data_IF_410677975668
#
_entry.id   IF_410677975668
#
_cell.length_a   1.000
_cell.length_b   1.000
_cell.length_c   1.000
_cell.angle_alpha   90.00
_cell.angle_beta   90.00
_cell.angle_gamma   90.00
#
_symmetry.space_group_name_H-M   'P 1'
#
loop_
_entity.id
_entity.type
_entity.pdbx_description
1 polymer ?
#
# COMPACT_ATOMS: atom_id res chain seq x y z
N UNK A 1 -32.52 1.93 18.86
CA UNK A 1 -31.61 1.65 19.14
C UNK A 1 -31.30 0.51 18.50
N UNK A 2 -31.08 0.75 16.76
CA UNK A 2 -30.69 -0.48 16.33
C UNK A 2 -29.86 -0.46 14.74
N UNK A 3 -28.57 0.31 15.05
CA UNK A 3 -27.22 1.45 14.22
C UNK A 3 -26.29 0.38 13.92
N UNK A 4 -26.10 -1.06 14.47
CA UNK A 4 -25.08 -2.09 14.24
C UNK A 4 -25.50 -2.97 13.51
N UNK A 5 -26.47 -3.39 13.48
CA UNK A 5 -26.81 -4.86 12.47
C UNK A 5 -25.96 -5.69 11.86
N UNK A 6 -24.77 -5.10 11.55
CA UNK A 6 -23.41 -5.46 10.72
C UNK A 6 -22.00 -5.62 11.43
N UNK A 7 -22.18 -4.90 12.58
CA UNK A 7 -20.85 -4.55 13.77
C UNK A 7 -20.23 -6.01 13.64
N UNK A 8 -18.92 -6.74 13.05
CA UNK A 8 -18.14 -7.09 13.27
C UNK A 8 -16.64 -7.20 13.76
N UNK A 9 -16.44 -7.45 15.23
CA UNK A 9 -15.35 -7.59 15.94
C UNK A 9 -14.20 -8.60 15.89
N UNK A 10 -13.21 -8.41 15.36
CA UNK A 10 -11.77 -9.50 15.23
C UNK A 10 -11.27 -9.01 15.92
N UNK A 11 -10.41 -10.03 16.85
CA UNK A 11 -8.91 -9.49 17.23
C UNK A 11 -8.04 -10.17 16.09
N UNK A 12 -6.96 -9.41 15.96
CA UNK A 12 -5.83 -9.34 15.08
C UNK A 12 -4.71 -9.70 15.45
N UNK A 13 -4.12 -10.91 14.41
CA UNK A 13 -2.72 -11.35 15.12
C UNK A 13 -1.35 -10.00 15.89
N UNK A 14 -0.11 -10.30 16.57
CA UNK A 14 0.01 -9.71 17.44
C UNK A 14 1.40 -9.45 16.16
N UNK A 15 1.54 -8.68 15.90
CA UNK A 15 3.14 -8.80 14.84
C UNK A 15 3.72 -7.44 14.72
N UNK A 16 3.78 -6.58 15.37
CA UNK A 16 4.75 -5.85 15.83
C UNK A 16 4.48 -5.07 17.54
N UNK A 17 3.33 -4.99 17.86
CA UNK A 17 3.04 -4.71 19.14
C UNK A 17 2.39 -6.07 20.65
N UNK A 18 3.00 -5.81 21.30
CA UNK A 18 2.19 -6.74 22.46
C UNK A 18 1.28 -6.48 22.63
N UNK A 19 0.13 -5.92 21.88
CA UNK A 19 -1.19 -4.99 21.88
C UNK A 19 -1.87 -5.76 20.73
N UNK A 20 -2.64 -6.75 20.90
CA UNK A 20 -3.93 -6.92 20.06
C UNK A 20 -4.51 -6.13 19.32
N UNK A 21 -4.69 -5.86 18.35
CA UNK A 21 -5.52 -5.08 17.58
C UNK A 21 -6.64 -5.61 17.40
N UNK A 22 -7.94 -4.62 17.44
CA UNK A 22 -9.48 -4.80 17.39
C UNK A 22 -9.37 -4.49 15.85
N UNK A 23 -10.35 -5.15 14.96
CA UNK A 23 -10.57 -4.88 13.26
C UNK A 23 -12.14 -4.80 13.82
N UNK A 24 -12.46 -3.80 13.63
CA UNK A 24 -14.53 -3.08 13.57
C UNK A 24 -14.37 -2.94 12.02
N UNK A 25 -15.27 -4.14 11.58
CA UNK A 25 -16.02 -4.04 10.23
C UNK A 25 -17.45 -3.46 10.19
N UNK A 26 -17.37 -2.40 10.04
CA UNK A 26 -19.36 -1.85 9.60
C UNK A 26 -19.65 -1.89 8.60
N UNK A 27 -19.08 -2.21 7.42
CA UNK A 27 -19.72 -2.58 6.24
C UNK A 27 -19.72 -4.00 5.87
N UNK A 28 -20.73 -4.68 5.17
CA UNK A 28 -20.58 -5.93 4.53
C UNK A 28 -19.44 -6.09 3.33
N UNK A 29 -19.14 -7.23 3.08
CA UNK A 29 -18.24 -7.02 1.93
C UNK A 29 -19.09 -6.93 0.28
N UNK A 30 -18.41 -5.87 0.49
CA UNK A 30 -19.07 -5.55 -0.89
C UNK A 30 -18.72 -6.59 -2.22
N UNK A 31 -19.11 -7.45 -3.03
CA UNK A 31 -18.80 -8.08 -3.86
C UNK A 31 -18.56 -7.47 -5.04
N UNK A 32 -17.03 -7.07 -5.25
CA UNK A 32 -16.78 -6.45 -6.86
C UNK A 32 -16.91 -7.36 -7.84
N UNK A 33 -18.02 -6.87 -8.47
CA UNK A 33 -18.38 -7.64 -9.52
C UNK A 33 -17.70 -6.86 -10.56
N UNK A 34 -16.75 -8.15 -11.02
CA UNK A 34 -15.30 -8.31 -12.28
C UNK A 34 -16.06 -8.04 -13.29
N UNK A 35 -15.35 -7.02 -14.35
CA UNK A 35 -15.93 -6.96 -15.66
C UNK A 35 -15.62 -8.18 -16.35
N UNK A 36 -16.09 -8.84 -17.46
CA UNK A 36 -15.93 -10.52 -18.14
C UNK A 36 -14.69 -9.88 -19.41
N UNK A 37 -14.16 -8.30 -19.07
CA UNK A 37 -13.11 -8.21 -20.50
C UNK A 37 -11.77 -8.60 -19.39
N UNK A 38 -10.98 -9.50 -20.30
CA UNK A 38 -10.13 -9.35 -19.92
C UNK A 38 -8.94 -8.87 -20.62
N UNK A 39 -8.23 -7.99 -19.84
CA UNK A 39 -7.64 -6.79 -19.92
C UNK A 39 -5.77 -7.01 -19.72
N UNK A 40 -4.74 -6.42 -20.28
CA UNK A 40 -3.69 -6.27 -20.09
C UNK A 40 -3.22 -5.46 -18.94
N UNK A 41 -2.56 -5.97 -17.82
CA UNK A 41 -2.30 -5.56 -16.85
C UNK A 41 -0.77 -4.91 -17.17
N UNK A 42 -0.32 -3.84 -16.97
CA UNK A 42 1.40 -3.40 -16.89
C UNK A 42 1.78 -4.08 -16.10
N UNK A 43 1.37 -3.93 -14.57
CA UNK A 43 2.73 -5.42 -13.36
C UNK A 43 2.60 -6.76 -14.26
N UNK A 44 2.15 -7.22 -15.40
CA UNK A 44 2.64 -8.53 -15.84
C UNK A 44 3.99 -8.46 -16.15
N UNK A 45 4.27 -7.03 -16.72
CA UNK A 45 5.70 -6.83 -17.51
C UNK A 45 7.02 -6.98 -16.21
N UNK A 46 6.56 -6.90 -15.35
CA UNK A 46 7.22 -6.96 -14.37
C UNK A 46 7.93 -8.26 -13.84
N UNK A 47 7.40 -9.27 -14.12
CA UNK A 47 7.18 -10.97 -13.80
C UNK A 47 7.90 -11.38 -14.91
N UNK A 48 9.36 -12.15 -14.80
CA UNK A 48 9.52 -12.71 -15.48
C UNK A 48 8.91 -13.70 -16.31
N UNK A 49 7.83 -15.05 -15.41
CA UNK A 49 6.82 -15.32 -15.72
C UNK A 49 6.24 -15.40 -16.62
N UNK A 50 5.73 -13.97 -16.45
CA UNK A 50 4.65 -13.65 -17.33
C UNK A 50 5.14 -13.48 -19.04
N UNK A 51 6.67 -12.83 -18.82
CA UNK A 51 7.34 -13.44 -20.30
C UNK A 51 7.26 -14.15 -21.18
N UNK A 52 7.85 -15.28 -20.30
CA UNK A 52 8.05 -17.09 -20.78
C UNK A 52 6.37 -17.30 -21.16
N UNK A 53 5.03 -16.78 -20.25
CA UNK A 53 3.84 -17.48 -20.70
C UNK A 53 3.40 -16.53 -21.89
N UNK A 54 3.83 -15.65 -22.32
CA UNK A 54 4.11 -14.72 -23.74
C UNK A 54 4.63 -15.77 -25.08
N UNK A 55 5.80 -15.71 -24.52
CA UNK A 55 6.16 -16.57 -25.58
C UNK A 55 6.03 -18.22 -25.75
N UNK A 56 5.57 -18.64 -24.74
CA UNK A 56 4.58 -20.52 -24.83
C UNK A 56 3.71 -19.97 -25.44
N UNK A 57 2.54 -19.15 -25.30
CA UNK A 57 1.30 -19.20 -26.04
C UNK A 57 1.04 -18.70 -27.20
N UNK A 58 2.23 -17.93 -27.32
CA UNK A 58 2.28 -16.81 -28.67
C UNK A 58 3.03 -17.86 -29.88
N UNK A 59 3.61 -18.75 -29.59
CA UNK A 59 4.25 -19.90 -30.85
C UNK A 59 3.52 -20.62 -30.70
N UNK A 60 2.61 -21.26 -30.39
CA UNK A 60 1.50 -22.44 -30.90
C UNK A 60 1.17 -21.81 -32.12
N UNK A 61 0.85 -23.06 -32.77
CA UNK A 61 0.61 -22.95 -34.00
C UNK A 61 -0.92 -22.96 -34.61
N UNK A 62 -1.26 -21.75 -35.25
CA UNK A 62 -2.55 -21.31 -35.58
C UNK A 62 -2.87 -21.98 -37.31
N UNK A 63 -4.13 -21.85 -37.74
CA UNK A 63 -5.06 -22.24 -39.06
C UNK A 63 -6.03 -21.26 -39.27
N UNK A 64 -5.96 -20.65 -40.58
CA UNK A 64 -7.03 -19.83 -40.40
C UNK A 64 -6.62 -18.50 -41.89
N UNK A 65 -6.91 -17.36 -41.76
CA UNK A 65 -6.59 -15.91 -42.61
C UNK A 65 -5.64 -15.43 -41.47
N UNK A 66 -4.44 -14.47 -41.40
CA UNK A 66 -4.25 -13.97 -40.93
C UNK A 66 -4.38 -13.22 -39.33
N UNK A 67 -5.39 -12.40 -40.15
CA UNK A 67 -6.42 -12.31 -38.50
C UNK A 67 -6.80 -12.76 -37.83
N UNK A 68 -7.25 -13.84 -38.33
CA UNK A 68 -7.75 -15.08 -37.17
C UNK A 68 -6.74 -15.64 -36.71
N UNK A 69 -5.76 -15.95 -37.02
CA UNK A 69 -4.64 -16.20 -36.34
C UNK A 69 -4.38 -15.43 -35.41
N UNK A 70 -4.07 -13.90 -35.58
CA UNK A 70 -3.43 -12.86 -34.59
C UNK A 70 -4.52 -12.86 -33.88
N UNK A 71 -5.87 -13.30 -34.28
CA UNK A 71 -6.68 -13.14 -32.86
C UNK A 71 -7.06 -13.65 -31.88
N UNK A 72 -6.51 -14.96 -32.64
CA UNK A 72 -6.15 -16.36 -30.99
C UNK A 72 -5.44 -16.40 -30.45
N UNK A 73 -4.11 -16.26 -31.14
CA UNK A 73 -2.75 -15.75 -30.74
C UNK A 73 -2.74 -14.36 -29.66
N UNK A 74 -3.83 -13.61 -29.85
CA UNK A 74 -4.14 -12.84 -28.67
C UNK A 74 -4.38 -13.23 -27.63
N UNK A 75 -5.79 -13.80 -28.06
CA UNK A 75 -6.95 -14.17 -26.84
C UNK A 75 -6.36 -15.25 -26.24
N UNK A 76 -5.81 -16.22 -26.52
CA UNK A 76 -4.77 -17.30 -25.68
C UNK A 76 -3.93 -16.76 -24.84
N UNK A 77 -3.07 -15.58 -25.45
CA UNK A 77 -2.35 -15.25 -24.83
C UNK A 77 -2.94 -14.13 -23.34
N UNK A 78 -4.28 -14.06 -23.67
CA UNK A 78 -3.86 -12.66 -23.01
C UNK A 78 -4.68 -13.41 -21.63
N UNK A 79 -5.71 -14.61 -21.87
CA UNK A 79 -6.12 -15.65 -20.96
C UNK A 79 -5.51 -16.31 -19.88
N UNK A 80 -4.42 -16.33 -20.83
CA UNK A 80 -3.28 -16.85 -19.93
C UNK A 80 -2.17 -16.39 -19.21
N UNK A 81 -2.27 -15.51 -19.52
CA UNK A 81 -2.06 -14.32 -18.45
C UNK A 81 -2.76 -14.03 -17.36
N UNK A 82 -4.00 -13.31 -17.70
CA UNK A 82 -4.90 -13.36 -16.25
C UNK A 82 -5.31 -14.35 -15.49
N UNK A 83 -5.19 -15.44 -15.77
CA UNK A 83 -5.41 -16.70 -14.99
C UNK A 83 -4.69 -17.23 -14.75
N UNK A 84 -2.95 -16.52 -14.62
CA UNK A 84 -1.49 -16.45 -13.72
C UNK A 84 -1.68 -16.01 -13.02
N UNK A 85 -1.71 -14.86 -13.41
CA UNK A 85 -2.10 -13.63 -12.32
C UNK A 85 -3.27 -13.60 -11.54
N UNK A 86 -3.88 -13.81 -11.41
CA UNK A 86 -5.34 -14.62 -10.04
C UNK A 86 -5.15 -15.84 -9.69
N UNK A 87 -3.84 -16.64 -10.11
CA UNK A 87 -3.75 -17.69 -9.44
C UNK A 87 -2.41 -17.59 -8.35
N UNK A 88 -1.55 -16.66 -9.18
CA UNK A 88 -0.80 -15.75 -8.60
C UNK A 88 -0.76 -15.37 -7.26
N UNK A 89 -1.48 -14.42 -7.33
CA UNK A 89 -2.67 -13.61 -6.15
C UNK A 89 -3.18 -14.34 -5.05
N UNK A 90 -4.02 -15.04 -5.67
CA UNK A 90 -4.76 -16.09 -4.54
C UNK A 90 -3.79 -16.96 -4.13
N UNK A 91 -2.87 -17.27 -4.80
CA UNK A 91 -1.62 -18.27 -3.91
C UNK A 91 -0.66 -17.36 -2.60
N UNK A 92 -0.79 -15.79 -3.10
CA UNK A 92 -0.06 -15.04 -1.95
C UNK A 92 -1.27 -15.09 -0.86
N UNK A 93 -2.24 -14.89 -1.07
CA UNK A 93 -3.20 -14.52 -0.18
C UNK A 93 -3.72 -15.77 0.60
N UNK A 94 -3.78 -16.91 -0.13
CA UNK A 94 -4.04 -18.20 0.54
C UNK A 94 -2.44 -18.52 1.48
N UNK A 95 -1.53 -18.16 1.16
CA UNK A 95 0.06 -18.33 2.26
C UNK A 95 -0.35 -17.06 3.40
N UNK A 96 -0.75 -15.82 3.21
CA UNK A 96 -0.63 -15.32 4.10
C UNK A 96 -1.93 -15.22 5.32
N UNK A 97 -3.34 -15.75 4.51
CA UNK A 97 -4.20 -16.80 5.41
C UNK A 97 -3.79 -17.85 7.04
N UNK A 98 -2.81 -18.77 5.94
CA UNK A 98 -2.32 -20.30 6.56
C UNK A 98 -1.36 -19.64 7.66
N UNK A 99 -0.65 -18.64 7.08
CA UNK A 99 0.83 -17.91 8.13
C UNK A 99 0.00 -17.23 9.41
N UNK A 100 -1.14 -16.44 9.13
CA UNK A 100 -1.94 -15.55 9.78
C UNK A 100 -2.86 -16.48 10.94
N UNK A 101 -2.95 -17.99 10.21
CA UNK A 101 -3.64 -18.72 11.60
C UNK A 101 -2.83 -19.74 12.02
N UNK A 102 -1.69 -20.22 11.45
CA UNK A 102 -0.33 -20.42 12.94
C UNK A 102 0.05 -19.37 13.63
N UNK A 103 0.42 -18.53 13.40
CA UNK A 103 0.63 -17.21 14.05
C UNK A 103 -0.41 -17.04 15.17
N UNK A 104 -1.86 -17.14 14.79
CA UNK A 104 -3.09 -16.74 16.53
C UNK A 104 -2.60 -18.51 17.08
N UNK A 105 -2.70 -19.36 16.15
CA UNK A 105 -2.57 -20.99 17.56
C UNK A 105 -1.38 -21.12 18.26
N UNK A 106 0.16 -20.35 17.56
CA UNK A 106 0.97 -19.96 18.61
C UNK A 106 0.66 -19.11 19.32
N UNK A 107 0.47 -17.54 19.50
CA UNK A 107 -0.12 -16.66 20.36
C UNK A 107 -1.34 -17.60 21.39
N UNK A 108 -1.87 -18.38 20.95
CA UNK A 108 -3.21 -18.79 21.97
C UNK A 108 -2.52 -19.43 22.77
N UNK A 109 -1.51 -20.49 22.65
CA UNK A 109 -0.58 -21.57 22.97
C UNK A 109 0.03 -20.83 24.09
N UNK A 110 0.74 -19.56 23.52
CA UNK A 110 2.00 -18.58 24.69
C UNK A 110 0.98 -18.32 25.79
N UNK A 111 -0.31 -18.17 25.81
CA UNK A 111 -1.31 -17.66 27.12
C UNK A 111 -1.66 -18.78 27.88
N UNK A 112 -1.17 -20.60 27.30
CA UNK A 112 -1.45 -21.19 28.35
C UNK A 112 -0.23 -21.07 29.43
N UNK A 113 -0.38 -21.72 30.50
CA UNK A 113 0.47 -22.18 32.05
C UNK A 113 2.02 -22.38 31.36
N UNK A 114 1.83 -23.38 30.41
CA UNK A 114 2.95 -24.09 29.84
C UNK A 114 3.79 -22.57 28.67
N UNK A 115 3.41 -21.78 28.49
CA UNK A 115 3.46 -21.13 27.22
C UNK A 115 4.54 -21.91 26.33
N UNK A 116 5.16 -21.14 25.20
CA UNK A 116 5.79 -21.73 23.67
C UNK A 116 7.18 -22.75 24.04
N UNK A 117 7.47 -23.64 24.26
CA UNK A 117 8.63 -23.89 23.71
C UNK A 117 9.69 -23.35 22.88
N UNK A 118 11.14 -23.37 22.91
CA UNK A 118 12.16 -22.40 22.43
C UNK A 118 11.96 -22.86 20.48
N UNK A 119 11.91 -24.18 20.57
CA UNK A 119 11.35 -24.31 18.76
C UNK A 119 9.76 -23.59 18.15
N UNK A 120 8.92 -23.83 19.25
CA UNK A 120 7.86 -22.94 18.70
C UNK A 120 7.92 -21.23 18.77
N UNK A 121 8.78 -20.75 20.05
CA UNK A 121 9.24 -19.43 19.84
C UNK A 121 10.03 -19.00 18.68
N UNK A 122 10.75 -20.05 17.83
CA UNK A 122 11.33 -19.94 16.66
C UNK A 122 10.78 -19.73 15.35
N UNK A 123 9.83 -20.56 15.50
CA UNK A 123 8.65 -20.95 14.67
C UNK A 123 7.83 -20.02 14.46
N UNK A 124 7.61 -19.31 15.43
CA UNK A 124 7.24 -17.86 15.82
C UNK A 124 7.38 -16.75 15.08
N UNK A 125 8.34 -16.57 15.39
CA UNK A 125 9.47 -15.44 15.00
C UNK A 125 9.28 -15.89 13.12
N UNK A 126 9.13 -16.90 12.81
CA UNK A 126 9.76 -16.94 11.40
C UNK A 126 8.46 -16.99 10.51
N UNK A 127 7.34 -17.84 11.24
CA UNK A 127 6.38 -17.15 10.79
C UNK A 127 6.05 -15.67 10.70
N UNK A 128 6.17 -15.21 11.76
CA UNK A 128 6.11 -13.45 11.53
C UNK A 128 6.67 -12.86 10.98
N UNK A 129 7.95 -13.23 10.49
CA UNK A 129 9.01 -12.71 9.49
C UNK A 129 8.14 -12.99 7.82
N UNK A 130 7.98 -14.40 7.71
CA UNK A 130 6.92 -14.67 6.54
C UNK A 130 6.13 -14.28 5.86
N UNK A 131 5.37 -13.71 7.26
CA UNK A 131 3.84 -13.13 6.56
C UNK A 131 4.51 -11.88 6.59
N UNK A 132 4.99 -10.70 7.58
CA UNK A 132 5.18 -8.93 7.00
C UNK A 132 6.09 -9.32 5.66
N UNK A 133 6.43 -10.43 4.80
CA UNK A 133 6.77 -10.68 3.88
C UNK A 133 6.19 -10.74 2.63
N UNK A 134 5.16 -11.54 2.94
CA UNK A 134 3.78 -11.77 2.65
C UNK A 134 3.33 -10.53 2.11
N UNK A 135 2.94 -9.85 3.39
CA UNK A 135 2.19 -8.54 3.30
C UNK A 135 2.86 -7.51 1.90
N UNK A 136 4.26 -7.13 2.26
CA UNK A 136 4.55 -6.59 1.25
C UNK A 136 4.52 -6.83 -0.05
N UNK A 137 4.82 -8.20 -0.08
CA UNK A 137 4.01 -8.59 -1.84
C UNK A 137 2.65 -8.18 -1.81
N UNK A 138 2.22 -8.54 -1.37
CA UNK A 138 0.60 -8.23 -1.66
C UNK A 138 0.45 -6.24 -1.79
N UNK A 139 0.82 -5.66 -0.68
CA UNK A 139 1.22 -4.32 -0.86
C UNK A 139 1.86 -3.82 -2.43
N UNK A 140 2.96 -4.38 -2.87
CA UNK A 140 3.44 -4.06 -4.12
C UNK A 140 2.10 -4.25 -4.81
N UNK A 141 1.54 -5.87 -5.49
CA UNK A 141 0.86 -5.98 -6.29
C UNK A 141 0.18 -5.13 -7.01
N UNK A 142 -0.48 -4.74 -5.15
CA UNK A 142 -1.29 -3.61 -5.18
C UNK A 142 -1.16 -1.87 -5.84
N UNK A 143 -0.15 -1.79 -5.34
CA UNK A 143 0.76 -0.28 -5.74
C UNK A 143 0.76 -0.52 -7.26
N UNK A 144 1.30 -1.09 -7.71
CA UNK A 144 0.93 -1.09 -9.22
C UNK A 144 0.06 -1.20 -9.73
N UNK A 145 -1.02 -1.91 -9.08
CA UNK A 145 -2.53 -1.92 -10.14
C UNK A 145 -2.63 -0.57 -9.87
N UNK A 146 -2.71 0.11 -8.75
CA UNK A 146 -3.37 1.40 -8.61
C UNK A 146 -2.91 2.34 -9.19
N UNK A 147 -1.52 2.23 -9.15
CA UNK A 147 -0.52 3.15 -10.47
C UNK A 147 -1.18 3.03 -12.03
N UNK A 148 -1.32 1.84 -12.11
CA UNK A 148 -1.90 1.65 -13.49
C UNK A 148 -2.94 2.63 -13.44
N UNK A 149 -4.18 2.40 -12.67
CA UNK A 149 -5.62 3.29 -12.88
C UNK A 149 -5.15 4.39 -12.74
N UNK A 150 -4.51 5.07 -11.97
CA UNK A 150 -4.05 6.22 -11.64
C UNK A 150 -3.51 6.97 -12.89
N UNK A 151 -2.72 6.01 -13.72
CA UNK A 151 -2.86 6.79 -15.54
C UNK A 151 -3.30 7.12 -16.19
N UNK A 152 -4.24 5.56 -15.87
CA UNK A 152 -5.76 5.74 -16.72
C UNK A 152 -6.67 6.88 -16.60
N UNK A 153 -6.96 6.78 -15.42
CA UNK A 153 -8.13 7.32 -14.59
C UNK A 153 -7.97 9.14 -14.84
N UNK A 154 -6.51 9.21 -14.14
CA UNK A 154 -6.16 10.32 -14.03
C UNK A 154 -6.00 11.51 -15.64
N UNK A 155 -5.59 10.98 -16.18
CA UNK A 155 -5.66 11.58 -17.72
C UNK A 155 -7.01 11.87 -18.18
N UNK A 156 -8.12 11.05 -17.84
CA UNK A 156 -9.18 11.40 -17.85
C UNK A 156 -9.93 12.56 -16.89
N UNK A 157 -9.62 13.17 -16.39
CA UNK A 157 -10.25 13.80 -15.33
C UNK A 157 -11.60 13.21 -14.90
N UNK A 158 -11.79 11.79 -14.27
CA UNK A 158 -12.16 11.32 -13.79
C UNK A 158 -12.96 11.76 -12.40
N UNK A 159 -14.15 11.45 -12.00
CA UNK A 159 -14.43 11.51 -10.09
C UNK A 159 -13.63 10.86 -9.34
N UNK A 160 -12.60 9.92 -9.87
CA UNK A 160 -11.55 8.83 -8.78
C UNK A 160 -10.54 10.00 -8.98
N UNK A 161 -10.03 10.83 -10.04
CA UNK A 161 -8.91 11.93 -9.45
C UNK A 161 -9.56 12.57 -8.40
N UNK A 162 -11.04 13.66 -8.67
CA UNK A 162 -11.33 14.65 -7.55
C UNK A 162 -11.18 13.80 -6.32
N UNK A 163 -11.87 12.85 -5.98
CA UNK A 163 -11.88 11.89 -5.21
C UNK A 163 -10.96 11.97 -4.26
N UNK A 164 -9.63 11.41 -5.03
CA UNK A 164 -8.03 11.02 -4.42
C UNK A 164 -7.59 12.29 -4.62
N UNK A 165 -7.40 13.38 -5.04
CA UNK A 165 -6.72 14.71 -4.48
C UNK A 165 -7.49 15.29 -3.56
N UNK A 166 -8.96 15.29 -3.24
CA UNK A 166 -9.60 15.17 -1.94
C UNK A 166 -9.37 14.85 -0.57
N UNK A 167 -9.27 13.64 -1.04
CA UNK A 167 -8.92 12.95 0.19
C UNK A 167 -6.91 13.43 0.45
N UNK A 168 -6.05 13.74 -0.49
CA UNK A 168 -5.20 13.73 -0.28
C UNK A 168 -4.96 14.77 0.15
N UNK A 169 -5.90 16.32 -0.40
CA UNK A 169 -6.12 17.52 0.53
C UNK A 169 -6.39 17.27 1.86
N UNK A 170 -7.35 16.46 2.40
CA UNK A 170 -7.46 16.23 3.42
C UNK A 170 -6.55 15.79 4.52
N UNK A 171 -5.94 14.62 3.97
CA UNK A 171 -4.78 14.22 4.30
C UNK A 171 -3.11 15.00 4.98
N UNK A 172 -3.09 15.87 4.38
CA UNK A 172 -2.37 17.01 3.81
C UNK A 172 -2.72 18.32 5.07
N UNK A 173 -4.09 18.16 5.44
CA UNK A 173 -4.57 19.46 6.22
C UNK A 173 -3.56 19.76 7.41
N UNK A 174 -3.23 20.64 7.81
CA UNK A 174 -2.48 20.82 9.23
C UNK A 174 -3.87 21.56 9.83
N UNK A 175 -4.43 20.86 10.48
CA UNK A 175 -5.61 21.14 11.76
C UNK A 175 -5.29 21.82 12.96
N UNK A 176 -4.03 21.70 13.64
CA UNK A 176 -3.09 22.33 14.64
C UNK A 176 -1.81 21.95 14.72
N UNK A 177 -1.13 23.65 14.98
CA UNK A 177 0.01 23.36 15.19
C UNK A 177 0.21 23.61 17.13
N UNK A 178 1.43 23.07 17.72
CA UNK A 178 1.60 22.73 19.15
C UNK A 178 2.67 23.70 19.21
N UNK A 179 2.47 24.96 20.04
CA UNK A 179 3.97 25.98 20.14
C UNK A 179 4.91 25.60 20.95
N UNK A 180 5.72 26.36 21.66
CA UNK A 180 6.83 25.61 22.49
C UNK A 180 6.28 25.87 23.61
N UNK A 181 5.57 27.27 24.05
CA UNK A 181 4.49 27.24 25.55
C UNK A 181 3.67 25.69 25.15
N UNK A 182 3.71 25.18 24.57
CA UNK A 182 2.13 24.21 24.94
C UNK A 182 0.83 24.39 24.35
N UNK A 183 0.53 25.57 23.92
CA UNK A 183 -0.52 25.82 23.40
C UNK A 183 -0.61 25.28 22.10
N UNK A 184 -2.17 25.27 21.53
CA UNK A 184 -2.52 25.03 19.93
C UNK A 184 -2.72 25.98 19.22
N UNK A 185 -2.23 26.61 18.15
CA UNK A 185 -3.04 26.97 17.38
C UNK A 185 -3.70 26.33 16.27
N UNK A 186 -4.52 26.42 16.15
CA UNK A 186 -5.88 26.24 15.16
C UNK A 186 -6.51 26.85 14.32
N UNK A 187 -6.42 28.28 14.45
CA UNK A 187 -6.37 29.38 13.20
C UNK A 187 -5.67 29.36 12.15
N UNK A 188 -6.35 28.70 10.85
CA UNK A 188 -5.80 28.79 9.68
C UNK A 188 -4.27 30.19 9.74
N UNK A 189 -4.94 31.25 9.93
CA UNK A 189 -3.96 32.72 9.71
C UNK A 189 -3.37 32.46 10.56
N UNK A 190 -3.27 32.39 12.02
CA UNK A 190 -2.51 31.62 12.60
C UNK A 190 -0.97 30.56 12.86
N UNK A 191 -2.23 29.51 12.09
CA UNK A 191 -0.60 28.97 11.74
C UNK A 191 0.35 28.84 10.27
N UNK A 192 -0.14 29.96 9.34
CA UNK A 192 0.55 30.68 8.80
C UNK A 192 1.22 31.52 9.32
N UNK A 193 0.84 32.05 9.95
CA UNK A 193 1.97 32.98 10.62
C UNK A 193 3.38 32.47 11.01
N UNK A 194 2.84 31.34 12.21
CA UNK A 194 3.91 30.83 12.97
C UNK A 194 4.64 29.94 12.19
N UNK A 195 4.43 29.35 10.27
CA UNK A 195 5.49 28.79 9.55
C UNK A 195 6.19 29.83 9.01
N UNK A 196 5.79 31.10 8.95
CA UNK A 196 6.47 32.28 8.39
C UNK A 196 7.43 33.00 9.27
N UNK A 197 7.21 33.03 10.30
CA UNK A 197 8.04 33.66 11.29
C UNK A 197 9.07 32.08 11.25
N UNK A 198 8.73 30.84 11.62
CA UNK A 198 9.96 29.81 11.81
C UNK A 198 10.66 29.91 10.40
N UNK A 199 10.49 29.58 9.30
CA UNK A 199 11.26 29.72 7.99
C UNK A 199 11.50 30.84 7.73
N UNK A 200 11.20 31.97 8.19
CA UNK A 200 12.21 33.41 8.29
C UNK A 200 13.48 33.50 8.72
N UNK A 201 13.14 33.20 10.13
CA UNK A 201 13.93 32.86 11.02
C UNK A 201 15.10 32.04 10.42
N UNK A 202 14.78 30.60 10.66
CA UNK A 202 15.88 29.67 9.49
C UNK A 202 16.52 30.08 8.38
N UNK A 203 15.94 31.11 8.11
CA UNK A 203 16.99 31.58 6.66
C UNK A 203 17.87 32.88 6.61
N UNK A 204 16.83 33.72 8.05
CA UNK A 204 17.70 35.00 7.99
C UNK A 204 19.04 34.71 8.28
N UNK A 205 19.89 33.55 8.68
CA UNK A 205 21.38 33.47 8.73
C UNK A 205 22.08 32.21 7.83
N UNK A 206 21.50 31.92 6.86
CA UNK A 206 22.08 31.61 5.93
C UNK A 206 23.07 32.31 4.67
N UNK A 207 24.23 32.47 4.80
CA UNK A 207 25.02 33.58 3.38
C UNK A 207 24.74 32.28 2.16
N UNK A 208 23.72 32.08 1.43
CA UNK A 208 23.51 31.77 0.25
C UNK A 208 24.95 31.98 -0.97
N UNK A 209 26.25 32.61 -0.34
CA UNK A 209 26.92 33.60 -1.57
C UNK A 209 28.62 33.95 -0.85
N UNK A 210 28.81 32.80 -0.07
CA UNK A 210 30.18 32.84 0.56
C UNK A 210 31.38 32.12 -0.25
N UNK A 211 30.65 31.24 -0.96
CA UNK A 211 31.52 30.30 -2.02
C UNK A 211 31.74 30.35 -3.31
N UNK A 212 32.47 30.68 -3.95
CA UNK A 212 32.55 30.78 -5.42
C UNK A 212 33.01 29.79 -6.02
N UNK A 213 32.25 29.15 -6.90
CA UNK A 213 32.44 28.19 -7.77
C UNK A 213 31.87 27.08 -8.06
N UNK A 214 30.72 26.53 -9.14
CA UNK A 214 30.23 25.85 -9.54
C UNK A 214 28.87 25.40 -8.78
N UNK A 215 27.67 25.84 -9.50
CA UNK A 215 26.52 25.02 -9.09
C UNK A 215 26.74 23.37 -8.86
N UNK A 216 27.53 22.69 -8.29
CA UNK A 216 27.60 21.57 -7.77
C UNK A 216 26.52 20.95 -7.30
N UNK A 217 26.52 20.16 -7.58
CA UNK A 217 24.92 19.01 -7.58
C UNK A 217 24.07 19.14 -6.64
N UNK A 218 24.11 19.77 -5.36
CA UNK A 218 23.56 20.61 -4.59
C UNK A 218 22.23 20.86 -4.48
N UNK A 219 22.01 21.27 -5.49
CA UNK A 219 20.67 21.62 -5.76
C UNK A 219 19.50 20.84 -6.44
N UNK A 220 19.88 19.58 -6.86
CA UNK A 220 19.23 18.46 -7.04
C UNK A 220 18.99 17.59 -5.89
N UNK A 221 19.82 17.46 -4.21
CA UNK A 221 19.58 16.92 -3.44
C UNK A 221 17.92 17.42 -2.50
N UNK A 222 17.60 18.70 -3.04
CA UNK A 222 16.56 18.84 -1.90
C UNK A 222 14.92 18.47 -1.95
N UNK A 223 15.12 17.62 -3.29
CA UNK A 223 13.66 17.13 -3.76
C UNK A 223 13.79 15.34 -3.18
N UNK A 224 14.81 14.75 -2.27
CA UNK A 224 15.14 13.40 -2.70
C UNK A 224 15.69 13.34 -1.13
N UNK A 225 15.40 14.31 -0.01
CA UNK A 225 15.82 13.80 1.03
C UNK A 225 14.52 13.87 2.11
N UNK A 226 13.45 12.97 2.10
CA UNK A 226 12.73 12.18 3.24
C UNK A 226 12.65 10.90 3.26
N UNK A 227 13.74 10.08 3.76
CA UNK A 227 13.69 8.75 4.36
C UNK A 227 13.33 8.93 5.85
N UNK A 228 12.49 9.05 5.95
CA UNK A 228 12.40 8.46 7.65
C UNK A 228 10.98 9.08 8.24
N UNK A 229 9.66 8.84 7.63
CA UNK A 229 8.14 8.93 8.61
C UNK A 229 7.28 8.73 7.90
N UNK A 230 7.64 7.36 7.79
CA UNK A 230 6.51 6.72 7.35
C UNK A 230 6.09 5.69 9.00
N UNK A 231 6.50 6.05 10.02
CA UNK A 231 6.06 5.51 11.39
C UNK A 231 5.75 6.47 12.12
N UNK A 232 4.85 6.88 12.70
CA UNK A 232 4.48 7.67 13.99
C UNK A 232 3.85 8.57 13.76
N UNK A 233 2.55 8.92 12.96
CA UNK A 233 1.62 9.83 14.13
C UNK A 233 -0.07 9.82 13.52
N UNK A 234 -0.01 8.45 14.41
CA UNK A 234 -2.05 8.50 14.60
C UNK A 234 -2.18 7.66 16.00
N UNK A 235 -1.64 8.80 16.92
CA UNK A 235 -1.93 8.16 18.33
C UNK A 235 -3.37 9.33 18.41
N UNK A 236 -4.62 9.71 18.51
CA UNK A 236 -5.33 9.64 19.16
C UNK A 236 -5.87 11.14 18.76
N UNK A 237 -7.28 11.58 18.18
CA UNK A 237 -8.71 11.10 18.60
C UNK A 237 -9.80 11.27 17.82
N UNK A 238 -10.72 10.49 17.97
CA UNK A 238 -12.64 10.51 19.22
C UNK A 238 -12.97 9.13 18.59
N UNK A 239 -13.40 8.97 20.07
CA UNK A 239 -15.00 8.38 19.94
C UNK A 239 -14.55 6.86 19.22
#
# INVERSE_FOLDING_TARGET
MDEFQGLRVRHLSRLVSDHCPILCSIFAETKINYSPWFRFEDVWVNYPKARQLVMDKWNDGDHGSEAVQLQRKYSRTLKALFFWSRNKFKMINKQKDELDSEIQKLQELDREPGGLSEAQKEKLRFNVHLFNSTLARILMWWKQRAKVRWVEEGDGNTGFFHSMTSAQRRSKRIESIKREDGSEATEPGEITDIFFQFFNQKWKGQELWSRGGRLSMATREILISFPGYWMEMCRRKKF
#
